data_IF_130980106824
#
_entry.id   IF_130980106824
#
_cell.length_a   1.000
_cell.length_b   1.000
_cell.length_c   1.000
_cell.angle_alpha   90.00
_cell.angle_beta   90.00
_cell.angle_gamma   90.00
#
_symmetry.space_group_name_H-M   'P 1'
#
loop_
_entity.id
_entity.type
_entity.pdbx_description
1 polymer ?
#
# COMPACT_ATOMS: atom_id res chain seq x y z
N UNK A 1 2.16 -1.42 -11.13
CA UNK A 1 3.04 -0.39 -11.33
C UNK A 1 4.52 -0.45 -9.81
N UNK A 2 3.96 -0.72 -8.88
CA UNK A 2 5.13 -0.87 -7.33
C UNK A 2 6.15 -1.71 -7.99
N UNK A 3 5.84 -3.15 -8.12
CA UNK A 3 6.66 -4.11 -8.87
C UNK A 3 7.43 -3.63 -9.68
N UNK A 4 7.38 -3.16 -10.74
CA UNK A 4 7.64 -2.35 -12.20
C UNK A 4 9.34 -1.42 -11.89
N UNK A 5 8.16 -0.15 -10.95
CA UNK A 5 9.41 0.36 -10.32
C UNK A 5 10.14 -0.14 -9.58
N UNK A 6 10.33 -1.18 -8.83
CA UNK A 6 11.45 -2.19 -8.11
C UNK A 6 12.36 -2.65 -9.07
N UNK A 7 11.73 -3.31 -10.11
CA UNK A 7 12.44 -4.12 -11.44
C UNK A 7 13.43 -3.09 -12.14
N UNK A 8 12.63 -1.84 -12.58
CA UNK A 8 13.83 -0.96 -12.88
C UNK A 8 14.64 -0.54 -11.89
N UNK A 9 14.60 0.00 -10.76
CA UNK A 9 15.99 0.65 -9.82
C UNK A 9 16.62 -1.00 -9.83
N UNK A 10 16.27 -1.70 -9.37
CA UNK A 10 16.87 -3.19 -9.39
C UNK A 10 18.25 -3.31 -10.32
N UNK A 11 17.18 -3.00 -11.77
CA UNK A 11 18.23 -3.21 -12.88
C UNK A 11 19.21 -2.44 -13.27
N UNK A 12 18.91 -1.16 -12.21
CA UNK A 12 19.82 0.21 -12.93
C UNK A 12 21.01 0.05 -11.93
N UNK A 13 20.43 -0.41 -10.69
CA UNK A 13 21.59 -0.78 -9.76
C UNK A 13 22.66 -1.90 -10.44
N UNK A 14 21.91 -3.24 -10.83
CA UNK A 14 23.03 -3.86 -11.66
C UNK A 14 23.97 -3.50 -12.75
N UNK A 15 23.21 -2.74 -13.42
CA UNK A 15 24.08 -2.40 -14.64
C UNK A 15 25.05 -1.57 -13.91
N UNK A 16 24.49 -0.27 -13.11
CA UNK A 16 25.79 0.51 -12.63
C UNK A 16 26.97 -0.50 -11.50
N UNK A 17 26.61 -1.44 -11.31
CA UNK A 17 27.21 -2.40 -9.95
C UNK A 17 28.14 -3.16 -11.23
N UNK A 18 27.61 -3.72 -12.11
CA UNK A 18 28.68 -4.48 -13.02
C UNK A 18 30.03 -3.33 -13.88
N UNK A 19 29.96 -2.07 -13.51
CA UNK A 19 30.53 -1.14 -13.97
C UNK A 19 31.87 -0.81 -12.82
N UNK A 20 31.87 -1.32 -12.13
CA UNK A 20 32.41 -1.70 -10.96
C UNK A 20 32.20 0.37 -9.83
N UNK A 21 31.08 0.49 -9.96
CA UNK A 21 30.84 1.58 -9.40
C UNK A 21 29.48 1.04 -8.66
N UNK A 22 28.92 2.11 -7.58
CA UNK A 22 27.12 1.74 -6.94
C UNK A 22 26.83 3.27 -6.81
N UNK A 23 25.47 3.34 -7.04
CA UNK A 23 24.43 4.23 -7.02
C UNK A 23 24.36 4.63 -5.62
N UNK A 24 24.06 5.76 -5.23
CA UNK A 24 23.35 6.14 -3.63
C UNK A 24 22.74 5.75 -3.08
N UNK A 25 22.56 4.92 -1.81
CA UNK A 25 20.75 4.82 -1.16
C UNK A 25 20.49 5.91 -1.02
N UNK A 26 18.88 5.45 -1.25
CA UNK A 26 17.81 5.87 -1.56
C UNK A 26 16.25 5.58 -1.65
N UNK A 27 15.67 5.99 -1.37
CA UNK A 27 14.44 5.24 -1.32
C UNK A 27 13.45 6.08 -2.53
N UNK A 28 12.59 4.76 -2.92
CA UNK A 28 12.21 4.39 -4.55
C UNK A 28 11.96 5.69 -4.77
N UNK A 29 11.14 6.72 -4.35
CA UNK A 29 10.35 8.34 -4.72
C UNK A 29 11.20 8.88 -5.19
N UNK A 30 12.70 8.76 -4.41
CA UNK A 30 13.98 9.56 -4.79
C UNK A 30 14.61 9.21 -6.03
N UNK A 31 14.34 7.63 -6.08
CA UNK A 31 15.62 7.73 -6.60
C UNK A 31 16.13 8.18 -7.98
N UNK A 32 14.96 8.81 -8.69
CA UNK A 32 15.35 9.44 -10.12
C UNK A 32 16.17 10.36 -10.26
N UNK A 33 15.80 11.30 -9.03
CA UNK A 33 16.73 12.55 -8.77
C UNK A 33 18.16 12.13 -8.09
N UNK A 34 18.20 11.42 -7.41
CA UNK A 34 19.63 11.07 -6.68
C UNK A 34 20.45 10.28 -7.29
N UNK A 35 20.15 9.35 -8.93
CA UNK A 35 20.73 8.81 -9.64
C UNK A 35 21.41 9.41 -10.86
N UNK A 36 20.36 10.39 -11.14
CA UNK A 36 20.66 11.23 -12.28
C UNK A 36 22.10 11.73 -12.03
N UNK A 37 22.33 12.20 -10.96
CA UNK A 37 24.08 12.96 -10.78
C UNK A 37 25.05 11.80 -10.40
N UNK A 38 24.97 10.76 -10.00
CA UNK A 38 25.36 9.38 -9.68
C UNK A 38 25.95 8.71 -10.85
N UNK A 39 25.53 8.56 -12.31
CA UNK A 39 25.40 7.16 -13.21
C UNK A 39 26.47 8.44 -13.88
N UNK A 40 27.85 7.00 -13.88
CA UNK A 40 29.01 7.41 -14.60
C UNK A 40 28.66 7.71 -16.44
N UNK A 41 29.55 8.36 -16.55
CA UNK A 41 29.33 9.57 -18.23
C UNK A 41 29.38 8.16 -19.26
N UNK A 42 30.08 7.16 -19.06
CA UNK A 42 30.31 6.09 -20.00
C UNK A 42 28.69 5.34 -20.59
N UNK A 43 27.91 5.33 -19.38
CA UNK A 43 26.72 4.44 -19.75
C UNK A 43 25.54 5.53 -19.08
N UNK A 44 25.26 6.58 -19.24
CA UNK A 44 24.99 7.83 -18.82
C UNK A 44 23.50 7.63 -19.89
N UNK A 45 23.67 7.23 -21.02
CA UNK A 45 22.52 7.56 -22.57
C UNK A 45 21.91 6.40 -22.20
N UNK A 46 22.44 5.04 -22.02
CA UNK A 46 21.74 4.39 -21.58
C UNK A 46 20.96 3.92 -20.52
N UNK A 47 21.18 4.26 -19.82
CA UNK A 47 20.35 4.34 -18.17
C UNK A 47 19.56 6.03 -17.96
N UNK A 48 19.85 7.04 -18.56
CA UNK A 48 19.27 8.08 -18.31
C UNK A 48 17.16 7.88 -18.35
N UNK A 49 16.91 6.85 -19.59
CA UNK A 49 15.57 6.32 -19.89
C UNK A 49 15.27 5.52 -18.62
N UNK A 50 15.88 4.27 -18.49
CA UNK A 50 15.29 3.80 -17.10
C UNK A 50 15.05 4.34 -15.76
N UNK A 51 15.76 5.49 -15.61
CA UNK A 51 15.74 6.60 -14.70
C UNK A 51 14.61 7.58 -14.75
N UNK A 52 13.93 7.76 -16.39
CA UNK A 52 13.13 8.65 -16.62
C UNK A 52 11.91 7.73 -16.22
N UNK A 53 11.61 6.50 -17.09
CA UNK A 53 10.49 5.34 -16.62
C UNK A 53 10.29 5.15 -14.76
N UNK A 54 11.41 5.03 -14.19
CA UNK A 54 11.37 5.27 -12.88
C UNK A 54 10.26 6.37 -12.09
N UNK A 55 10.70 7.35 -12.54
CA UNK A 55 10.87 8.54 -12.43
C UNK A 55 8.89 8.79 -12.74
N UNK A 56 8.75 8.54 -13.97
CA UNK A 56 6.80 8.84 -14.32
C UNK A 56 6.48 7.50 -13.59
N UNK A 57 6.44 6.32 -13.41
CA UNK A 57 6.45 5.69 -12.75
C UNK A 57 6.03 5.55 -11.36
N UNK A 58 6.83 6.53 -10.54
CA UNK A 58 6.34 7.26 -9.27
C UNK A 58 5.61 8.14 -9.27
N UNK A 59 5.26 9.25 -9.89
CA UNK A 59 4.36 10.34 -10.26
C UNK A 59 3.27 9.41 -10.62
N UNK A 60 3.22 8.35 -11.26
CA UNK A 60 1.59 8.15 -11.62
C UNK A 60 1.13 7.24 -10.36
N UNK A 61 2.27 6.65 -9.68
CA UNK A 61 1.71 5.87 -8.16
C UNK A 61 1.21 6.67 -7.23
N UNK A 62 2.10 7.71 -7.49
CA UNK A 62 1.74 9.01 -6.68
C UNK A 62 0.12 9.64 -6.92
N UNK A 63 0.09 9.95 -8.30
CA UNK A 63 -1.25 10.32 -8.55
C UNK A 63 -2.34 9.19 -7.96
N UNK A 64 -2.24 8.11 -8.46
CA UNK A 64 -3.13 7.36 -7.05
C UNK A 64 -3.64 7.18 -5.95
N UNK A 65 -2.49 7.47 -5.29
CA UNK A 65 -2.75 7.48 -4.01
C UNK A 65 -3.38 8.77 -3.43
N UNK A 66 -3.05 10.18 -4.14
CA UNK A 66 -3.92 11.40 -4.02
C UNK A 66 -5.47 10.87 -4.28
N UNK A 67 -5.75 10.33 -5.81
CA UNK A 67 -6.81 10.09 -6.11
C UNK A 67 -7.96 8.63 -4.75
N UNK A 68 -7.12 7.96 -4.01
CA UNK A 68 -7.57 7.34 -3.42
C UNK A 68 -8.17 8.10 -2.16
N UNK A 69 -7.61 8.70 -1.82
CA UNK A 69 -7.02 9.91 -0.65
C UNK A 69 -8.65 11.06 -0.74
N UNK A 70 -8.88 11.14 -2.34
CA UNK A 70 -9.67 12.11 -2.75
C UNK A 70 -11.06 11.23 -2.71
N UNK A 71 -10.92 9.84 -3.60
CA UNK A 71 -12.20 8.95 -3.32
C UNK A 71 -12.52 8.65 -1.72
N UNK A 72 -11.80 8.01 -0.95
CA UNK A 72 -12.16 7.84 0.70
C UNK A 72 -12.98 9.57 1.00
N UNK A 73 -12.48 11.10 0.76
CA UNK A 73 -12.79 11.58 1.77
C UNK A 73 -13.80 12.29 1.12
N UNK A 74 -14.46 12.23 -0.36
CA UNK A 74 -15.78 12.75 -1.13
C UNK A 74 -17.02 11.90 -1.33
N UNK A 75 -16.27 10.80 -1.78
CA UNK A 75 -17.16 9.57 -1.68
C UNK A 75 -17.60 8.49 -0.68
N UNK A 76 -16.53 8.56 0.10
CA UNK A 76 -16.55 7.22 0.48
C UNK A 76 -16.45 7.87 2.18
N UNK A 77 -17.33 8.94 2.64
CA UNK A 77 -16.73 9.61 4.23
C UNK A 77 -16.27 8.40 5.05
N UNK A 78 -16.99 7.66 5.46
CA UNK A 78 -16.90 6.37 5.82
C UNK A 78 -15.81 6.02 6.69
N UNK A 79 -15.29 6.02 5.46
CA UNK A 79 -13.30 5.54 5.66
C UNK A 79 -12.79 6.19 6.44
N UNK A 80 -12.93 7.41 7.14
CA UNK A 80 -12.74 8.04 7.84
C UNK A 80 -12.60 7.32 9.26
N UNK A 81 -13.50 6.68 9.69
CA UNK A 81 -14.22 6.07 10.86
C UNK A 81 -13.09 5.14 11.05
N UNK A 82 -13.08 4.12 10.16
CA UNK A 82 -12.22 2.99 9.66
C UNK A 82 -10.84 3.32 9.48
N UNK A 83 -9.79 4.47 9.32
CA UNK A 83 -8.93 4.65 9.63
C UNK A 83 -8.06 5.67 10.58
N UNK A 84 -9.53 5.46 11.69
CA UNK A 84 -8.95 5.59 13.36
C UNK A 84 -8.45 4.19 13.70
N UNK A 85 -8.49 3.02 13.15
CA UNK A 85 -8.20 2.06 13.54
C UNK A 85 -6.11 2.19 13.01
N UNK A 86 -5.89 1.56 14.38
CA UNK A 86 -4.43 1.60 14.08
C UNK A 86 -4.24 0.71 12.33
N UNK A 87 -3.64 1.04 11.91
CA UNK A 87 -2.93 -0.13 10.68
C UNK A 87 -3.66 0.00 9.34
N UNK A 88 -4.78 1.02 9.45
CA UNK A 88 -6.07 0.72 8.48
C UNK A 88 -5.19 2.00 7.37
N UNK A 89 -4.82 1.90 6.69
CA UNK A 89 -4.91 3.25 6.01
C UNK A 89 -5.81 3.51 4.38
N UNK A 90 -5.66 4.29 3.96
CA UNK A 90 -6.81 4.68 2.97
C UNK A 90 -7.54 3.85 2.04
N UNK A 91 -6.58 3.04 1.24
CA UNK A 91 -6.42 1.77 0.34
C UNK A 91 -7.31 0.70 0.85
N UNK A 92 -6.90 0.50 1.98
CA UNK A 92 -7.94 -0.49 2.78
C UNK A 92 -9.44 -0.14 3.39
N UNK A 93 -8.99 0.84 3.81
CA UNK A 93 -10.49 1.99 4.74
C UNK A 93 -11.40 1.90 3.33
N UNK A 94 -10.93 1.84 2.06
CA UNK A 94 -11.70 2.08 0.69
C UNK A 94 -11.94 0.78 0.16
N UNK A 95 -11.56 -0.14 0.24
CA UNK A 95 -11.70 -1.66 0.03
C UNK A 95 -12.83 -2.34 0.97
N UNK A 96 -12.20 -2.12 2.40
CA UNK A 96 -13.67 -2.30 3.48
C UNK A 96 -14.76 -2.02 2.64
N UNK A 97 -15.12 -0.46 2.36
CA UNK A 97 -16.33 0.14 2.24
C UNK A 97 -16.66 -0.23 0.88
N UNK A 98 -16.14 -0.39 0.01
CA UNK A 98 -16.47 -0.99 -1.15
C UNK A 98 -16.83 -2.71 -1.01
N UNK A 99 -16.24 -3.42 -0.30
CA UNK A 99 -16.85 -4.41 -0.21
C UNK A 99 -17.37 -5.13 0.49
N UNK A 100 -17.74 -4.42 1.09
CA UNK A 100 -19.05 -4.19 2.81
C UNK A 100 -20.31 -3.22 1.88
N UNK A 101 -20.71 -2.83 0.99
CA UNK A 101 -21.80 -2.27 0.27
C UNK A 101 -22.67 -3.52 0.11
N UNK A 102 -22.00 -4.73 -0.31
CA UNK A 102 -22.83 -6.00 0.05
C UNK A 102 -23.03 -7.06 1.18
N UNK A 103 -23.48 -6.63 2.19
CA UNK A 103 -23.86 -6.67 3.40
C UNK A 103 -23.78 -8.42 3.47
N UNK A 104 -24.99 -8.73 2.34
CA UNK A 104 -25.19 -10.51 2.43
C UNK A 104 -23.96 -11.20 1.95
N UNK A 105 -22.58 -10.57 1.54
CA UNK A 105 -21.65 -11.61 1.20
C UNK A 105 -21.07 -11.82 2.42
N UNK A 106 -21.17 -11.81 3.64
CA UNK A 106 -20.48 -12.27 4.54
C UNK A 106 -21.80 -12.19 5.68
N UNK A 107 -21.49 -14.06 6.32
CA UNK A 107 -22.61 -14.71 6.76
C UNK A 107 -22.15 -14.15 8.38
N UNK A 108 -20.67 -14.27 8.71
CA UNK A 108 -19.85 -13.18 9.83
C UNK A 108 -19.18 -12.10 9.56
N UNK A 109 -18.92 -11.20 10.60
CA UNK A 109 -18.49 -9.92 10.32
C UNK A 109 -16.82 -10.38 10.83
N UNK A 110 -16.72 -11.53 11.43
CA UNK A 110 -15.24 -11.78 11.95
C UNK A 110 -14.49 -12.77 10.47
N UNK A 111 -14.94 -12.92 9.37
CA UNK A 111 -14.44 -13.75 8.04
C UNK A 111 -13.84 -12.39 7.04
N UNK A 112 -14.37 -11.12 7.39
CA UNK A 112 -13.98 -9.95 6.80
C UNK A 112 -12.53 -9.50 6.96
N UNK A 113 -12.06 -9.60 8.04
CA UNK A 113 -10.87 -9.35 8.04
C UNK A 113 -9.54 -10.12 7.77
N UNK A 114 -9.91 -11.52 7.89
CA UNK A 114 -8.95 -12.34 6.55
C UNK A 114 -9.15 -12.37 5.43
N UNK A 115 -10.04 -11.94 4.39
CA UNK A 115 -10.92 -11.90 3.52
C UNK A 115 -9.73 -10.83 2.72
N UNK A 116 -9.64 -9.86 4.07
CA UNK A 116 -9.12 -8.19 3.59
C UNK A 116 -7.50 -7.56 3.38
N UNK A 117 -6.92 -9.17 4.02
CA UNK A 117 -5.72 -9.74 4.53
C UNK A 117 -4.74 -8.87 5.58
N UNK A 118 -6.22 -8.72 6.63
CA UNK A 118 -5.99 -7.37 7.97
C UNK A 118 -5.69 -8.44 9.22
N UNK A 119 -4.90 -9.51 8.73
CA UNK A 119 -4.31 -10.27 9.99
C UNK A 119 -3.31 -9.75 10.32
N UNK A 120 -2.67 -9.86 11.47
CA UNK A 120 -1.07 -9.67 11.78
C UNK A 120 -0.02 -10.92 10.66
N UNK A 121 0.78 -10.70 10.17
CA UNK A 121 1.81 -10.92 9.62
C UNK A 121 2.50 -12.25 10.63
N UNK A 122 2.31 -13.62 10.42
CA UNK A 122 2.35 -14.65 11.14
C UNK A 122 4.11 -14.99 10.61
N UNK A 123 4.82 -14.66 11.35
CA UNK A 123 6.18 -15.45 11.47
C UNK A 123 6.67 -15.96 12.10
N UNK A 124 6.35 -17.40 12.05
CA UNK A 124 6.48 -18.75 12.32
C UNK A 124 5.14 -19.54 13.24
N UNK A 125 5.05 -21.00 13.19
CA UNK A 125 3.83 -21.39 13.54
C UNK A 125 4.20 -22.14 14.80
N UNK A 126 4.32 -21.47 15.88
CA UNK A 126 4.66 -22.01 17.00
C UNK A 126 4.00 -21.20 18.29
N UNK A 127 3.27 -21.22 19.16
CA UNK A 127 2.48 -20.81 20.14
C UNK A 127 1.37 -19.81 20.15
N UNK A 128 0.23 -19.88 19.88
CA UNK A 128 -0.88 -19.42 20.40
C UNK A 128 -1.20 -19.32 22.02
N UNK A 129 -0.37 -18.58 22.66
CA UNK A 129 -0.57 -18.46 23.85
C UNK A 129 -1.56 -17.06 23.74
N UNK A 130 -2.60 -17.79 24.41
CA UNK A 130 -4.05 -16.91 24.49
C UNK A 130 -3.99 -15.99 25.22
N UNK A 131 -3.66 -14.43 24.63
CA UNK A 131 -3.23 -13.22 25.16
C UNK A 131 -4.48 -12.79 25.02
N UNK A 132 -5.58 -12.10 25.71
CA UNK A 132 -6.53 -11.53 25.29
C UNK A 132 -6.11 -10.38 23.75
N UNK A 133 -6.64 -10.16 23.04
CA UNK A 133 -6.63 -8.73 21.83
C UNK A 133 -7.06 -9.16 20.32
N UNK A 134 -7.78 -9.49 20.30
CA UNK A 134 -8.24 -9.25 18.80
C UNK A 134 -9.93 -8.62 18.52
N UNK A 135 -10.26 -8.42 20.06
CA UNK A 135 -11.86 -8.58 20.29
C UNK A 135 -12.18 -7.02 19.66
N UNK A 136 -11.20 -6.27 20.24
CA UNK A 136 -11.73 -5.11 19.90
C UNK A 136 -11.26 -4.65 18.83
N UNK A 137 -10.43 -4.93 17.97
CA UNK A 137 -10.76 -4.65 16.40
C UNK A 137 -11.84 -5.26 15.78
N UNK A 138 -11.79 -6.67 15.84
CA UNK A 138 -13.23 -6.70 15.29
C UNK A 138 -14.63 -6.25 15.69
N UNK A 139 -14.65 -6.19 16.83
CA UNK A 139 -15.98 -5.27 17.77
C UNK A 139 -16.02 -4.31 17.19
N UNK A 140 -14.45 -3.24 16.89
CA UNK A 140 -15.04 -2.15 16.65
C UNK A 140 -15.74 -2.03 15.14
N UNK A 141 -14.67 -3.00 14.55
CA UNK A 141 -15.46 -3.26 12.64
C UNK A 141 -17.02 -3.83 12.91
N UNK A 142 -17.08 -4.92 13.76
CA UNK A 142 -18.73 -5.26 13.80
C UNK A 142 -19.20 -3.72 14.46
N UNK A 143 -19.18 -3.05 15.20
CA UNK A 143 -19.93 -1.60 15.68
C UNK A 143 -19.53 -0.75 14.21
N UNK A 144 -18.70 -0.45 14.25
CA UNK A 144 -18.62 0.84 12.59
C UNK A 144 -19.62 0.07 11.51
N UNK A 145 -19.77 -1.70 11.05
CA UNK A 145 -20.54 -1.98 10.56
C UNK A 145 -22.13 -2.02 10.79
N UNK A 146 -22.20 -2.12 11.94
CA UNK A 146 -23.74 -1.43 12.11
C UNK A 146 -24.61 -0.22 12.26
N UNK A 147 -23.23 0.85 12.38
CA UNK A 147 -23.83 1.71 12.25
C UNK A 147 -23.75 2.49 10.61
N UNK A 148 -23.36 1.68 10.31
CA UNK A 148 -23.00 1.75 8.46
C UNK A 148 -24.22 1.32 8.17
N UNK A 149 -24.75 0.11 8.59
CA UNK A 149 -26.14 -0.20 8.01
C UNK A 149 -27.56 0.46 8.45
N UNK A 150 -27.01 0.82 9.57
CA UNK A 150 -27.99 2.22 9.93
C UNK A 150 -27.91 3.17 9.41
N UNK A 151 -27.43 3.79 8.28
CA UNK A 151 -27.52 4.86 7.80
C UNK A 151 -27.73 4.84 6.25
N UNK A 152 -28.17 3.46 6.28
CA UNK A 152 -28.12 3.78 4.41
C UNK A 152 -30.07 3.26 4.31
N UNK A 153 -30.73 3.50 5.11
CA UNK A 153 -32.03 4.03 5.00
C UNK A 153 -32.52 5.75 5.02
#
# INVERSE_FOLDING_TARGET
MVAARTELINATRGLVKSMGTRLPKCSSPSFAQRVKEAVPAEIRDALLPLVGLTAALSDCIQGYDEKIEELGREKYGHTALLRQVKGVGPITALAYVLTLENPERFVKSRDVGPYLGLVPKQENPAMFRYTTGPSDFLKSICDLWRCLSATSH
#
